data_IF_476004668843
#
_entry.id   IF_476004668843
#
_cell.length_a   1.000
_cell.length_b   1.000
_cell.length_c   1.000
_cell.angle_alpha   90.00
_cell.angle_beta   90.00
_cell.angle_gamma   90.00
#
_symmetry.space_group_name_H-M   'P 1'
#
loop_
_entity.id
_entity.type
_entity.pdbx_description
1 polymer ?
#
# COMPACT_ATOMS: atom_id res chain seq x y z
N UNK A 1 -22.59 -3.86 18.79
CA UNK A 1 -22.29 -3.52 17.04
C UNK A 1 -21.14 -4.16 16.69
N UNK A 2 -21.15 -5.30 16.27
CA UNK A 2 -19.64 -5.90 15.79
C UNK A 2 -18.38 -5.37 15.23
N UNK A 3 -17.74 -4.87 16.18
CA UNK A 3 -16.19 -4.00 15.88
C UNK A 3 -15.74 -4.91 14.90
N UNK A 4 -14.99 -3.97 13.99
CA UNK A 4 -14.61 -4.75 12.68
C UNK A 4 -13.11 -4.13 13.01
N UNK A 5 -12.03 -4.49 12.46
CA UNK A 5 -10.17 -4.47 11.84
C UNK A 5 -10.27 -4.54 10.78
N UNK A 6 -9.44 -3.57 10.81
CA UNK A 6 -8.81 -3.47 9.46
C UNK A 6 -7.83 -3.04 9.32
N UNK A 7 -6.96 -3.85 8.28
CA UNK A 7 -5.38 -3.94 8.09
C UNK A 7 -4.90 -2.94 7.41
N UNK A 8 -3.44 -1.80 7.91
CA UNK A 8 -3.34 -1.18 7.36
C UNK A 8 -1.86 -1.24 7.20
N UNK A 9 -1.17 -0.55 6.52
CA UNK A 9 -1.14 0.32 5.60
C UNK A 9 -1.44 -0.54 4.16
N UNK A 10 -1.49 -1.81 4.33
CA UNK A 10 -1.73 -2.88 2.86
C UNK A 10 -3.19 -2.77 2.51
N UNK A 11 -3.38 -2.58 1.56
CA UNK A 11 -4.32 -3.03 0.73
C UNK A 11 -4.81 -4.05 0.32
N UNK A 12 -3.99 -4.49 -0.42
CA UNK A 12 -3.95 -5.74 -1.22
C UNK A 12 -3.00 -7.13 -0.73
N UNK A 13 -2.12 -6.65 0.43
CA UNK A 13 -0.85 -7.63 1.16
C UNK A 13 -1.11 -9.08 0.71
N UNK A 14 -0.24 -9.52 1.07
CA UNK A 14 0.65 -9.12 2.65
C UNK A 14 1.88 -8.23 2.10
N UNK A 15 2.53 -7.91 3.14
CA UNK A 15 3.88 -7.32 2.58
C UNK A 15 4.70 -7.79 2.65
N UNK A 16 6.15 -7.82 1.80
CA UNK A 16 7.44 -8.88 2.42
C UNK A 16 8.03 -8.47 3.56
N UNK A 17 8.18 -9.75 3.60
CA UNK A 17 8.68 -10.02 5.18
C UNK A 17 7.50 -10.14 6.18
N UNK A 18 6.30 -9.90 5.78
CA UNK A 18 5.38 -9.95 6.79
C UNK A 18 5.01 -11.22 7.17
N UNK A 19 5.29 -11.77 8.55
CA UNK A 19 4.24 -13.20 8.81
C UNK A 19 2.95 -12.58 8.89
N UNK A 20 1.55 -13.59 8.39
CA UNK A 20 0.91 -13.46 8.14
C UNK A 20 0.11 -13.45 9.84
N UNK A 21 -0.43 -12.91 10.12
CA UNK A 21 -1.19 -13.23 11.27
C UNK A 21 -2.98 -13.40 11.21
N UNK A 22 -3.28 -14.39 11.94
CA UNK A 22 -4.67 -14.94 11.22
C UNK A 22 -5.80 -14.51 12.32
N UNK A 23 -6.88 -13.98 12.31
CA UNK A 23 -7.68 -14.02 13.37
C UNK A 23 -8.08 -15.57 14.01
N UNK A 24 -8.18 -15.25 15.34
CA UNK A 24 -8.48 -16.42 16.01
C UNK A 24 -9.78 -16.55 16.04
N UNK A 25 -10.47 -18.39 16.50
CA UNK A 25 -12.61 -18.18 15.97
C UNK A 25 -12.63 -17.23 17.20
N UNK A 26 -13.72 -16.78 16.84
CA UNK A 26 -14.51 -16.03 17.50
C UNK A 26 -14.12 -14.48 17.57
N UNK A 27 -12.98 -14.23 17.06
CA UNK A 27 -12.61 -12.61 17.12
C UNK A 27 -13.12 -12.13 16.21
N UNK A 28 -13.64 -10.62 16.23
CA UNK A 28 -13.94 -9.99 14.85
C UNK A 28 -12.89 -10.14 13.54
N UNK A 29 -13.59 -9.27 12.76
CA UNK A 29 -13.00 -9.88 11.28
C UNK A 29 -12.10 -8.84 10.91
N UNK A 30 -10.83 -9.07 10.46
CA UNK A 30 -9.82 -8.55 10.21
C UNK A 30 -9.66 -8.39 8.41
N UNK A 31 -10.24 -7.50 8.32
CA UNK A 31 -10.28 -7.30 7.03
C UNK A 31 -9.47 -6.20 5.98
N UNK A 32 -9.15 -6.17 5.00
CA UNK A 32 -8.30 -4.94 3.85
C UNK A 32 -9.55 -4.36 3.32
N UNK A 33 -9.24 -3.06 3.60
CA UNK A 33 -9.99 -1.97 2.93
C UNK A 33 -10.16 -2.35 0.96
N UNK A 34 -11.03 -2.20 0.64
CA UNK A 34 -10.95 -2.44 -0.66
C UNK A 34 -11.29 -0.92 -1.63
N UNK A 35 -10.29 -1.05 -2.45
CA UNK A 35 -10.48 0.64 -3.35
C UNK A 35 -11.30 0.92 -3.68
N UNK A 36 -11.91 0.04 -3.94
CA UNK A 36 -13.61 0.30 -5.39
C UNK A 36 -13.24 0.02 -6.86
N UNK A 37 -12.68 -1.42 -6.51
CA UNK A 37 -12.69 -1.88 -8.37
C UNK A 37 -13.56 -3.30 -8.52
N UNK A 38 -13.42 -3.40 -9.86
CA UNK A 38 -14.40 -4.84 -9.49
C UNK A 38 -14.27 -6.00 -9.00
N UNK A 39 -14.86 -6.83 -9.47
CA UNK A 39 -14.56 -8.09 -8.61
C UNK A 39 -13.62 -9.09 -9.46
N UNK A 40 -13.39 -8.69 -10.47
CA UNK A 40 -12.18 -9.61 -11.23
C UNK A 40 -10.89 -9.22 -10.55
N UNK A 41 -10.52 -7.66 -10.44
CA UNK A 41 -9.70 -7.78 -9.60
C UNK A 41 -8.87 -7.85 -8.51
N UNK A 42 -10.26 -9.27 -8.01
CA UNK A 42 -10.07 -9.73 -6.40
C UNK A 42 -9.31 -11.16 -6.98
N UNK A 43 -9.18 -11.60 -8.07
CA UNK A 43 -9.00 -12.33 -8.73
C UNK A 43 -6.80 -12.85 -9.27
N UNK A 44 -6.27 -13.66 -9.17
CA UNK A 44 -5.12 -13.75 -9.91
C UNK A 44 -5.88 -12.96 -11.49
N UNK A 45 -5.22 -12.71 -11.93
CA UNK A 45 -4.73 -12.38 -13.65
C UNK A 45 -4.52 -14.05 -14.03
N UNK A 46 -5.70 -14.39 -15.08
CA UNK A 46 -5.54 -15.84 -15.26
C UNK A 46 -4.88 -15.37 -16.92
N UNK A 47 -3.12 -15.52 -16.82
CA UNK A 47 -2.46 -15.30 -18.09
C UNK A 47 -1.71 -14.04 -18.26
N UNK A 48 -0.53 -14.11 -18.44
CA UNK A 48 0.41 -13.36 -18.23
C UNK A 48 0.16 -12.51 -19.59
N UNK A 49 -0.34 -11.20 -19.67
CA UNK A 49 -0.14 -10.05 -20.34
C UNK A 49 0.66 -9.04 -19.98
N UNK A 50 1.91 -8.60 -20.15
CA UNK A 50 2.53 -7.20 -19.53
C UNK A 50 2.32 -6.08 -20.65
N UNK A 51 1.58 -4.47 -20.55
CA UNK A 51 2.05 -3.93 -21.14
C UNK A 51 2.54 -3.70 -22.00
N UNK A 52 4.02 -3.92 -21.92
CA UNK A 52 5.31 -3.62 -22.65
C UNK A 52 5.68 -5.06 -23.70
N UNK A 53 4.59 -5.92 -24.37
CA UNK A 53 4.98 -6.22 -25.38
C UNK A 53 6.78 -6.75 -25.50
N UNK A 54 7.61 -6.99 -24.31
CA UNK A 54 8.60 -7.32 -24.40
C UNK A 54 8.11 -8.47 -23.88
N UNK A 55 8.76 -9.88 -24.66
CA UNK A 55 8.98 -10.95 -24.07
C UNK A 55 9.69 -11.38 -22.90
N UNK A 56 10.03 -11.02 -21.98
CA UNK A 56 10.74 -11.74 -20.59
C UNK A 56 10.09 -11.61 -19.81
N UNK A 57 9.75 -12.92 -19.25
CA UNK A 57 9.51 -13.33 -17.99
C UNK A 57 7.69 -12.52 -17.78
N UNK A 58 6.89 -13.41 -18.15
CA UNK A 58 5.51 -13.19 -17.11
C UNK A 58 5.32 -14.02 -16.65
N UNK A 59 5.75 -12.93 -15.04
CA UNK A 59 5.92 -13.62 -13.60
C UNK A 59 4.45 -13.19 -13.41
N UNK A 60 3.47 -14.06 -12.78
CA UNK A 60 1.67 -13.59 -12.40
C UNK A 60 2.22 -13.25 -10.61
N UNK A 61 1.73 -11.80 -10.39
CA UNK A 61 1.64 -11.29 -9.23
C UNK A 61 0.55 -12.07 -8.35
N UNK A 62 0.73 -12.40 -6.86
CA UNK A 62 -0.19 -13.65 -6.19
C UNK A 62 -1.21 -13.19 -6.15
N UNK A 63 -2.02 -13.55 -5.96
CA UNK A 63 -3.77 -13.08 -6.12
C UNK A 63 -3.91 -12.21 -4.83
N UNK A 64 -4.45 -11.11 -4.91
CA UNK A 64 -4.80 -10.22 -3.42
C UNK A 64 -5.04 -11.13 -2.34
N UNK A 65 -4.94 -11.14 -0.96
CA UNK A 65 -5.69 -12.15 -0.15
C UNK A 65 -7.09 -11.48 0.60
N UNK A 66 -8.04 -11.95 0.72
CA UNK A 66 -9.54 -11.51 0.81
C UNK A 66 -9.16 -12.00 2.84
N UNK A 67 -10.28 -11.12 3.85
CA UNK A 67 -11.41 -10.54 3.30
C UNK A 67 -11.20 -9.71 3.17
N UNK A 68 -12.04 -8.59 2.43
CA UNK A 68 -12.18 -7.20 2.61
C UNK A 68 -13.44 -6.59 3.03
N UNK A 69 -13.13 -5.09 3.67
CA UNK A 69 -14.29 -4.48 3.54
C UNK A 69 -14.57 -3.35 2.29
N UNK A 70 -15.83 -3.25 1.80
CA UNK A 70 -16.41 -2.30 0.87
C UNK A 70 -17.11 -1.29 1.31
N UNK A 71 -16.75 0.04 1.23
CA UNK A 71 -17.31 1.22 1.77
C UNK A 71 -18.56 1.49 0.65
N UNK A 72 -19.15 2.08 1.40
CA UNK A 72 -20.81 2.14 0.46
C UNK A 72 -20.39 3.35 -0.09
N UNK A 73 -19.80 4.54 0.50
CA UNK A 73 -19.72 5.71 -0.17
C UNK A 73 -18.70 6.60 -1.14
N UNK A 74 -18.25 5.13 -1.73
CA UNK A 74 -17.00 5.85 -2.93
C UNK A 74 -17.21 6.13 -3.76
N UNK A 75 -16.43 7.99 -4.30
CA UNK A 75 -17.13 8.62 -5.06
C UNK A 75 -16.89 8.33 -6.88
N UNK A 76 -15.74 7.27 -6.74
CA UNK A 76 -15.50 6.45 -8.57
C UNK A 76 -16.08 5.13 -8.24
N UNK A 77 -17.60 5.14 -9.51
CA UNK A 77 -17.88 3.71 -9.43
C UNK A 77 -16.85 2.76 -9.95
N UNK A 78 -17.23 1.11 -9.83
CA UNK A 78 -15.97 0.21 -10.22
C UNK A 78 -15.19 0.33 -11.73
N UNK A 79 -16.24 0.91 -12.85
CA UNK A 79 -15.47 1.17 -14.04
C UNK A 79 -14.75 2.18 -13.93
N UNK A 80 -15.08 3.52 -13.26
CA UNK A 80 -14.30 4.91 -13.43
C UNK A 80 -12.64 4.38 -12.17
N UNK A 81 -13.15 3.60 -11.61
CA UNK A 81 -12.18 3.18 -10.79
C UNK A 81 -10.93 2.81 -11.32
N UNK A 82 -11.81 1.16 -12.35
CA UNK A 82 -10.67 0.62 -13.09
C UNK A 82 -10.43 1.68 -14.23
N UNK A 83 -10.81 2.64 -14.78
CA UNK A 83 -9.99 3.54 -15.34
C UNK A 83 -9.39 4.46 -15.34
N UNK A 84 -9.80 4.80 -14.03
CA UNK A 84 -8.57 5.58 -12.96
C UNK A 84 -7.40 4.66 -13.20
N UNK A 85 -7.19 3.64 -12.30
CA UNK A 85 -5.77 2.76 -12.63
C UNK A 85 -5.32 2.33 -13.58
N UNK A 86 -6.18 2.31 -14.97
CA UNK A 86 -5.42 2.24 -16.25
C UNK A 86 -4.76 3.77 -16.79
N UNK A 87 -5.48 4.99 -16.42
CA UNK A 87 -4.46 6.26 -16.61
C UNK A 87 -3.41 6.24 -15.77
N UNK A 88 -3.18 5.69 -14.33
CA UNK A 88 -2.31 5.70 -13.42
C UNK A 88 -1.09 4.72 -14.25
N UNK A 89 -1.71 2.94 -14.64
CA UNK A 89 -0.76 2.12 -15.35
C UNK A 89 0.08 3.52 -16.65
N UNK A 90 -0.70 4.19 -17.36
CA UNK A 90 -0.77 4.95 -18.84
C UNK A 90 0.59 5.76 -18.48
N UNK A 91 0.50 6.48 -17.87
CA UNK A 91 1.27 7.67 -16.56
C UNK A 91 2.50 7.02 -16.16
N UNK A 92 2.97 5.72 -15.51
CA UNK A 92 3.80 5.25 -14.91
C UNK A 92 4.52 4.86 -16.43
N UNK A 93 4.02 4.08 -17.53
CA UNK A 93 4.37 3.87 -18.68
C UNK A 93 4.86 4.82 -19.58
N UNK A 94 4.36 6.26 -19.69
CA UNK A 94 4.54 7.24 -20.08
C UNK A 94 5.97 8.31 -19.28
N UNK A 95 6.04 7.72 -17.92
CA UNK A 95 7.35 8.41 -17.33
C UNK A 95 8.69 7.59 -17.78
N UNK A 96 8.49 6.07 -17.73
CA UNK A 96 9.43 5.09 -18.32
C UNK A 96 10.10 5.62 -19.57
N UNK A 97 9.35 5.48 -20.25
CA UNK A 97 9.75 6.05 -21.95
C UNK A 97 10.41 7.32 -22.27
N UNK A 98 10.53 8.11 -20.89
CA UNK A 98 10.77 9.64 -21.19
C UNK A 98 9.89 10.75 -21.64
N UNK A 99 8.85 10.17 -21.71
CA UNK A 99 7.52 11.41 -21.76
C UNK A 99 7.25 12.30 -21.37
N UNK A 100 7.16 13.33 -21.84
CA UNK A 100 6.81 14.79 -20.65
C UNK A 100 5.41 14.63 -19.67
N UNK A 101 5.49 13.87 -18.65
CA UNK A 101 4.16 13.62 -18.22
C UNK A 101 3.98 14.66 -17.91
N UNK A 102 4.81 16.33 -17.36
CA UNK A 102 3.92 17.39 -16.67
C UNK A 102 3.05 18.04 -17.40
N UNK A 103 3.04 18.10 -18.58
CA UNK A 103 2.02 18.55 -19.98
C UNK A 103 0.28 18.71 -18.97
N UNK A 104 0.25 17.17 -18.52
CA UNK A 104 -1.20 17.04 -18.35
C UNK A 104 -1.29 17.46 -16.65
N UNK A 105 -0.34 17.77 -16.10
CA UNK A 105 -0.41 18.38 -14.76
C UNK A 105 -1.02 19.92 -14.85
N UNK A 106 -0.80 20.70 -15.66
CA UNK A 106 -0.87 22.01 -15.83
C UNK A 106 -1.68 22.30 -16.17
N UNK A 107 -2.32 21.79 -17.47
CA UNK A 107 -3.74 21.32 -17.66
C UNK A 107 -4.72 21.18 -17.11
N UNK A 108 -4.74 20.19 -16.21
CA UNK A 108 -5.52 19.62 -15.06
C UNK A 108 -5.51 20.74 -13.90
N UNK A 109 -4.62 21.50 -13.26
CA UNK A 109 -4.07 22.71 -12.68
C UNK A 109 -5.03 24.16 -12.96
N UNK A 110 -5.35 24.39 -14.34
CA UNK A 110 -6.14 25.32 -15.10
C UNK A 110 -7.46 25.06 -15.33
N UNK A 111 -7.46 23.78 -15.67
CA UNK A 111 -8.99 23.30 -15.88
C UNK A 111 -9.78 23.13 -14.32
N UNK A 112 -9.18 23.02 -13.32
CA UNK A 112 -9.67 22.57 -12.11
C UNK A 112 -10.02 24.58 -11.28
N UNK A 113 -9.15 25.38 -11.98
CA UNK A 113 -9.61 26.84 -11.54
C UNK A 113 -10.60 27.53 -12.37
N UNK A 114 -10.58 27.09 -13.78
CA UNK A 114 -11.45 27.84 -14.49
C UNK A 114 -12.95 26.57 -14.19
N UNK A 115 -12.92 25.41 -13.63
CA UNK A 115 -14.72 24.94 -13.44
C UNK A 115 -14.59 25.35 -12.19
N UNK A 116 -13.84 25.84 -10.99
CA UNK A 116 -14.45 26.62 -9.99
C UNK A 116 -14.97 27.89 -10.24
N UNK A 117 -14.23 28.44 -10.71
CA UNK A 117 -14.75 29.98 -11.32
C UNK A 117 -16.16 29.95 -12.35
N UNK A 118 -16.21 28.90 -12.93
CA UNK A 118 -17.33 28.82 -14.10
C UNK A 118 -18.28 28.40 -12.67
N UNK A 119 -17.81 27.55 -11.69
CA UNK A 119 -19.20 26.86 -11.06
C UNK A 119 -19.87 27.60 -9.78
N UNK A 120 -18.68 28.36 -9.54
CA UNK A 120 -19.33 29.48 -8.31
C UNK A 120 -20.05 30.38 -8.81
N UNK A 121 -20.15 30.77 -10.55
CA UNK A 121 -20.62 31.63 -11.44
C UNK A 121 -21.97 31.20 -11.29
N UNK A 122 -21.75 30.26 -11.86
CA UNK A 122 -23.45 29.01 -11.78
C UNK A 122 -24.16 29.07 -10.59
N UNK A 123 -23.38 28.89 -9.33
CA UNK A 123 -24.52 28.83 -8.46
C UNK A 123 -24.86 30.63 -8.03
N UNK A 124 -24.11 31.75 -8.11
CA UNK A 124 -24.70 32.65 -8.41
C UNK A 124 -25.56 33.23 -8.65
N UNK A 125 -25.62 32.72 -10.22
CA UNK A 125 -26.77 33.10 -11.17
C UNK A 125 -27.96 32.20 -11.37
N UNK A 126 -28.18 30.85 -10.28
CA UNK A 126 -29.13 30.04 -10.12
C UNK A 126 -29.81 30.61 -8.69
N UNK A 127 -29.39 31.04 -7.55
CA UNK A 127 -30.38 31.22 -6.47
C UNK A 127 -30.12 33.22 -5.93
N UNK A 128 -28.70 33.27 -6.32
CA UNK A 128 -28.64 35.10 -6.21
C UNK A 128 -28.04 35.01 -4.52
N UNK A 129 -28.06 33.74 -3.58
CA UNK A 129 -27.83 33.91 -2.50
C UNK A 129 -25.90 33.57 -2.21
N UNK A 130 -25.47 34.15 -1.49
CA UNK A 130 -24.00 33.64 -1.41
C UNK A 130 -23.34 32.49 -0.47
N UNK A 131 -24.33 32.26 0.31
CA UNK A 131 -24.55 31.44 1.01
C UNK A 131 -25.02 29.62 0.81
N UNK A 132 -25.68 29.76 -0.13
CA UNK A 132 -25.90 28.56 -1.07
C UNK A 132 -24.88 28.91 -2.14
N UNK A 133 -23.94 29.38 -2.72
CA UNK A 133 -23.20 29.29 -3.36
C UNK A 133 -21.64 28.55 -2.61
N UNK A 134 -21.87 28.94 -1.62
CA UNK A 134 -20.55 28.59 -0.37
C UNK A 134 -20.56 27.11 -0.28
N UNK A 135 -21.82 26.77 0.29
CA UNK A 135 -22.76 25.29 0.84
C UNK A 135 -22.38 24.56 -0.65
N UNK A 136 -22.57 24.96 -2.44
CA UNK A 136 -22.26 23.95 -3.10
C UNK A 136 -20.34 23.95 -3.60
N UNK A 137 -20.20 25.03 -3.03
CA UNK A 137 -18.27 24.91 -3.50
C UNK A 137 -17.47 24.01 -2.11
N UNK A 138 -18.22 24.17 -0.84
CA UNK A 138 -17.96 23.40 0.49
C UNK A 138 -18.32 21.50 0.07
N UNK A 139 -19.53 21.50 -0.71
CA UNK A 139 -19.92 20.11 -0.76
C UNK A 139 -19.00 19.52 -2.26
N UNK A 140 -18.47 20.35 -3.07
CA UNK A 140 -17.46 19.64 -3.95
C UNK A 140 -16.33 20.16 -3.49
N UNK A 141 -15.62 20.71 -2.89
CA UNK A 141 -14.05 20.30 -2.04
C UNK A 141 -14.23 19.08 -1.73
N UNK A 142 -15.12 18.71 -0.87
CA UNK A 142 -15.38 17.78 -0.06
C UNK A 142 -15.94 16.61 -1.43
N UNK A 143 -16.10 16.34 -2.39
CA UNK A 143 -15.82 15.40 -3.22
C UNK A 143 -14.84 15.12 -3.65
N UNK A 144 -14.18 16.27 -4.01
CA UNK A 144 -12.76 16.50 -4.60
C UNK A 144 -11.89 15.68 -3.32
N UNK A 145 -11.72 15.78 -2.41
CA UNK A 145 -10.80 15.37 -0.98
C UNK A 145 -11.32 13.79 -1.28
N UNK A 146 -12.07 13.60 -1.42
CA UNK A 146 -12.65 12.26 -1.48
C UNK A 146 -12.23 11.39 -2.45
N UNK A 147 -12.49 12.16 -4.40
CA UNK A 147 -11.85 11.64 -4.74
C UNK A 147 -10.39 11.33 -4.96
N UNK A 148 -9.91 12.60 -4.47
CA UNK A 148 -8.44 12.54 -4.21
C UNK A 148 -7.89 11.29 -3.42
N UNK A 149 -8.40 11.08 -2.50
CA UNK A 149 -8.54 9.68 -1.38
C UNK A 149 -8.58 8.24 -2.30
N UNK A 150 -9.63 7.99 -2.64
CA UNK A 150 -9.99 6.79 -3.34
C UNK A 150 -8.79 7.04 -5.11
N UNK A 151 -7.77 7.78 -5.34
CA UNK A 151 -7.27 7.78 -6.12
C UNK A 151 -5.78 7.28 -5.65
N UNK A 152 -5.65 7.75 -3.93
CA UNK A 152 -4.50 7.35 -3.38
C UNK A 152 -4.79 5.84 -2.74
N UNK A 153 -5.72 5.11 -2.46
CA UNK A 153 -5.98 3.83 -2.25
C UNK A 153 -5.80 3.29 -3.88
N UNK A 154 -6.25 3.65 -4.92
CA UNK A 154 -6.26 2.90 -5.97
C UNK A 154 -4.86 2.36 -6.55
N UNK A 155 -3.58 3.90 -6.48
CA UNK A 155 -2.57 3.77 -6.24
C UNK A 155 -1.76 3.08 -5.37
N UNK A 156 -2.04 3.02 -4.19
CA UNK A 156 -1.25 2.22 -3.40
C UNK A 156 -1.31 0.55 -3.72
N UNK A 157 -2.93 0.06 -4.05
CA UNK A 157 -3.07 -1.04 -4.56
C UNK A 157 -2.32 -1.49 -6.11
N UNK A 158 -2.21 -0.47 -7.00
CA UNK A 158 -1.24 -0.33 -8.08
C UNK A 158 -0.19 -0.92 -7.77
N UNK A 159 0.88 -0.33 -6.96
CA UNK A 159 1.80 -0.42 -6.20
C UNK A 159 2.08 -1.49 -5.55
N UNK A 160 1.22 -2.31 -4.41
CA UNK A 160 1.55 -3.14 -4.17
C UNK A 160 1.41 -4.16 -4.84
N UNK A 161 0.81 -3.97 -6.00
CA UNK A 161 0.77 -5.35 -6.75
C UNK A 161 1.99 -5.40 -8.02
N UNK A 162 3.02 -4.66 -8.31
CA UNK A 162 3.88 -4.51 -8.67
C UNK A 162 5.28 -4.73 -7.81
N UNK A 163 4.91 -4.37 -6.26
CA UNK A 163 5.80 -4.82 -5.17
C UNK A 163 5.96 -6.80 -5.17
N UNK A 164 4.78 -6.66 -5.33
CA UNK A 164 4.65 -8.79 -5.40
C UNK A 164 4.85 -9.17 -7.03
N UNK A 165 4.87 -8.68 -7.67
CA UNK A 165 5.31 -8.69 -9.00
C UNK A 165 6.99 -8.78 -9.17
N UNK A 166 7.35 -8.08 -8.21
CA UNK A 166 9.18 -7.74 -8.38
C UNK A 166 9.69 -8.67 -7.19
N UNK A 167 8.66 -9.39 -5.63
CA UNK A 167 9.04 -10.11 -5.20
C UNK A 167 9.32 -11.67 -6.04
N UNK A 168 7.62 -11.24 -6.62
CA UNK A 168 7.88 -12.98 -7.65
C UNK A 168 9.10 -13.21 -8.58
N UNK A 169 9.58 -11.93 -9.09
CA UNK A 169 10.51 -12.04 -10.42
C UNK A 169 12.06 -11.87 -9.05
N UNK A 170 12.05 -11.60 -7.99
CA UNK A 170 13.75 -11.57 -7.25
C UNK A 170 13.65 -13.15 -7.17
N UNK A 171 12.02 -14.00 -6.48
CA UNK A 171 12.50 -14.95 -6.29
C UNK A 171 12.65 -16.04 -7.65
N UNK A 172 12.17 -15.98 -8.53
CA UNK A 172 12.51 -16.31 -9.45
C UNK A 172 13.20 -16.43 -10.15
N UNK A 173 14.20 -15.25 -10.14
CA UNK A 173 15.83 -14.90 -10.24
C UNK A 173 16.46 -15.98 -9.45
N UNK A 174 16.00 -15.48 -7.96
CA UNK A 174 17.35 -16.70 -7.19
C UNK A 174 17.39 -17.97 -7.42
N UNK A 175 16.19 -18.30 -7.75
CA UNK A 175 15.96 -20.24 -7.77
C UNK A 175 16.42 -20.64 -9.32
N UNK A 176 16.80 -19.48 -10.65
CA UNK A 176 17.08 -19.94 -11.70
C UNK A 176 18.40 -19.69 -11.53
N UNK A 177 19.12 -18.63 -10.44
CA UNK A 177 20.20 -18.65 -10.20
C UNK A 177 20.67 -19.71 -9.58
N UNK A 178 20.33 -20.22 -8.69
CA UNK A 178 20.24 -21.69 -7.73
C UNK A 178 20.62 -22.86 -8.89
N UNK A 179 20.23 -23.08 -9.28
CA UNK A 179 19.21 -23.69 -10.84
C UNK A 179 21.11 -23.76 -11.43
N UNK A 180 21.13 -22.49 -12.04
CA UNK A 180 22.85 -22.35 -13.19
C UNK A 180 24.13 -22.98 -12.31
N UNK A 181 23.92 -22.74 -10.97
CA UNK A 181 24.82 -22.82 -9.87
C UNK A 181 25.25 -24.33 -9.83
N UNK A 182 23.93 -25.08 -9.49
CA UNK A 182 24.32 -26.69 -9.33
C UNK A 182 24.21 -27.46 -11.22
N UNK A 183 23.98 -26.81 -12.18
CA UNK A 183 24.10 -27.30 -13.39
C UNK A 183 25.70 -26.82 -13.96
N UNK A 184 26.57 -26.20 -13.44
CA UNK A 184 28.28 -25.22 -13.59
C UNK A 184 28.87 -26.41 -12.53
N UNK A 185 28.19 -27.25 -11.75
CA UNK A 185 28.67 -28.26 -10.37
C UNK A 185 29.82 -27.18 -10.12
N UNK A 186 29.52 -25.92 -9.42
CA UNK A 186 29.80 -24.61 -8.73
C UNK A 186 29.09 -25.31 -7.39
N UNK A 187 29.92 -25.40 -6.07
CA UNK A 187 30.17 -25.60 -5.21
C UNK A 187 30.41 -24.40 -4.46
N UNK A 188 29.34 -23.61 -3.63
CA UNK A 188 29.92 -22.33 -3.15
C UNK A 188 31.25 -22.90 -2.11
N UNK A 189 31.56 -23.96 -2.06
CA UNK A 189 32.78 -24.16 -0.90
C UNK A 189 34.08 -24.34 -2.26
N UNK A 190 33.59 -24.73 -3.22
CA UNK A 190 34.76 -25.11 -4.35
C UNK A 190 35.06 -23.99 -4.86
N UNK A 191 34.81 -22.53 -4.70
CA UNK A 191 35.10 -21.51 -5.07
C UNK A 191 36.31 -20.47 -4.40
N UNK A 192 36.62 -20.73 -3.03
CA UNK A 192 38.19 -20.94 -2.82
C UNK A 192 38.68 -21.86 -3.16
N UNK A 193 38.25 -23.29 -3.45
CA UNK A 193 39.63 -23.86 -3.74
C UNK A 193 39.96 -23.58 -5.02
N UNK A 194 39.05 -23.21 -6.32
CA UNK A 194 39.34 -22.62 -7.62
C UNK A 194 40.07 -21.68 -7.61
N UNK A 195 39.90 -20.44 -7.05
CA UNK A 195 40.55 -19.52 -6.65
C UNK A 195 42.32 -19.44 -6.62
N UNK A 196 42.32 -20.55 -5.64
CA UNK A 196 43.89 -21.20 -5.07
C UNK A 196 44.74 -21.81 -6.22
N UNK A 197 43.81 -22.06 -7.40
CA UNK A 197 44.40 -22.81 -8.62
C UNK A 197 44.32 -22.30 -9.79
N UNK A 198 44.06 -21.15 -9.94
CA UNK A 198 44.16 -20.07 -10.61
C UNK A 198 45.12 -19.42 -10.47
N UNK A 199 45.87 -19.25 -11.23
CA UNK A 199 47.44 -18.15 -10.82
C UNK A 199 47.03 -16.82 -10.91
N UNK A 200 45.52 -16.27 -11.36
CA UNK A 200 45.37 -14.74 -11.89
C UNK A 200 44.04 -14.31 -11.23
N UNK A 201 44.78 -14.27 -9.64
CA UNK A 201 43.95 -13.93 -8.86
C UNK A 201 42.70 -12.69 -9.16
N UNK A 202 43.04 -11.52 -9.93
CA UNK A 202 42.43 -11.03 -10.28
C UNK A 202 41.34 -11.17 -10.81
N UNK A 203 41.00 -12.17 -11.99
CA UNK A 203 40.30 -12.18 -12.79
C UNK A 203 38.97 -13.42 -11.85
N UNK A 204 39.74 -14.23 -11.03
CA UNK A 204 38.80 -15.32 -10.08
C UNK A 204 38.18 -14.27 -9.49
N UNK A 205 38.66 -12.90 -8.70
CA UNK A 205 37.92 -12.31 -7.56
C UNK A 205 37.18 -11.67 -8.35
N UNK A 206 36.94 -10.76 -9.57
CA UNK A 206 36.29 -10.11 -10.24
C UNK A 206 35.22 -10.97 -10.37
N UNK A 207 35.29 -12.99 -11.34
CA UNK A 207 33.86 -13.47 -11.19
C UNK A 207 33.01 -14.14 -10.01
N UNK A 208 34.18 -13.63 -8.76
CA UNK A 208 33.53 -14.37 -7.79
C UNK A 208 32.48 -13.43 -7.33
N UNK A 209 33.19 -12.06 -7.70
CA UNK A 209 32.65 -10.32 -7.05
C UNK A 209 30.67 -10.59 -8.15
N UNK A 210 31.37 -10.90 -9.14
CA UNK A 210 30.06 -10.50 -10.34
C UNK A 210 28.80 -12.15 -9.75
N UNK A 211 29.22 -12.88 -9.27
CA UNK A 211 28.81 -14.40 -8.57
C UNK A 211 28.19 -13.78 -7.63
N UNK A 212 28.46 -13.15 -6.51
CA UNK A 212 28.23 -12.90 -5.66
C UNK A 212 27.12 -11.63 -5.59
N UNK A 213 27.47 -10.42 -6.32
CA UNK A 213 26.35 -9.88 -6.75
C UNK A 213 25.26 -10.30 -7.52
N UNK A 214 25.27 -11.50 -8.39
CA UNK A 214 24.11 -12.19 -8.92
C UNK A 214 23.47 -13.03 -8.19
N UNK A 215 23.95 -13.39 -6.65
CA UNK A 215 23.54 -14.28 -6.16
C UNK A 215 23.10 -13.78 -4.77
N UNK A 216 23.43 -12.13 -4.61
CA UNK A 216 22.83 -11.22 -3.44
C UNK A 216 21.26 -11.14 -3.84
N UNK A 217 20.34 -11.43 -2.98
CA UNK A 217 18.68 -11.35 -3.25
C UNK A 217 18.23 -10.28 -2.88
N UNK A 218 17.83 -9.68 -4.11
CA UNK A 218 17.28 -8.30 -4.49
C UNK A 218 16.59 -8.45 -3.10
N UNK A 219 16.79 -7.71 -2.54
CA UNK A 219 15.74 -7.11 -1.12
C UNK A 219 14.37 -6.38 -1.82
N UNK A 220 13.20 -6.34 -1.83
CA UNK A 220 12.05 -5.92 -2.42
C UNK A 220 11.69 -5.32 -1.02
N UNK A 221 11.80 -4.03 -0.51
CA UNK A 221 12.07 -3.14 0.78
C UNK A 221 9.94 -2.45 0.27
N UNK A 222 9.21 -2.67 1.48
CA UNK A 222 8.11 -1.59 1.30
C UNK A 222 8.53 0.20 1.27
N UNK A 223 9.59 0.22 1.39
CA UNK A 223 9.98 1.83 1.08
C UNK A 223 9.54 2.36 -0.26
N UNK A 224 8.98 1.28 -1.12
CA UNK A 224 8.93 1.69 -2.61
C UNK A 224 7.16 2.43 -2.38
N UNK A 225 6.59 1.83 -1.39
CA UNK A 225 5.27 2.02 -1.00
C UNK A 225 4.67 3.53 -1.21
N UNK A 226 3.80 4.11 -1.40
CA UNK A 226 3.37 5.54 -0.58
C UNK A 226 3.66 5.66 0.68
N UNK A 227 4.35 6.42 1.24
CA UNK A 227 4.23 7.68 2.68
C UNK A 227 2.65 6.64 3.39
N UNK A 228 2.77 6.16 4.51
CA UNK A 228 1.97 5.09 5.18
C UNK A 228 0.87 6.48 5.85
N UNK A 229 1.52 7.45 6.04
CA UNK A 229 0.58 8.52 6.53
C UNK A 229 -0.61 9.02 5.67
N UNK A 230 -0.15 9.11 4.38
CA UNK A 230 -1.08 9.94 3.56
C UNK A 230 -1.93 8.67 3.19
N UNK A 231 -1.55 7.54 3.51
CA UNK A 231 -2.77 6.08 3.04
C UNK A 231 -3.42 6.18 4.01
N UNK A 232 -3.26 6.22 5.48
CA UNK A 232 -3.60 5.80 6.15
C UNK A 232 -4.88 7.20 6.21
N UNK A 233 -4.60 8.79 6.04
CA UNK A 233 -5.79 9.52 5.79
C UNK A 233 -6.40 9.54 4.82
N UNK A 234 -6.39 8.32 3.71
CA UNK A 234 -7.46 8.23 2.53
C UNK A 234 -7.87 7.09 3.13
N UNK A 235 -7.20 5.95 4.05
CA UNK A 235 -8.41 5.12 4.39
C UNK A 235 -9.26 5.22 5.58
N UNK A 236 -8.70 6.06 6.35
CA UNK A 236 -9.66 6.11 7.41
C UNK A 236 -11.07 7.35 6.75
N UNK A 237 -11.25 8.37 5.98
CA UNK A 237 -11.88 8.49 5.44
C UNK A 237 -12.95 7.63 4.78
N UNK A 238 -13.09 6.34 4.47
CA UNK A 238 -13.35 5.51 4.35
C UNK A 238 -13.82 4.17 5.09
N UNK A 239 -13.04 4.47 5.72
CA UNK A 239 -13.07 3.05 6.99
C UNK A 239 -14.36 3.52 7.96
N UNK A 240 -14.86 2.76 8.77
CA UNK A 240 -16.30 2.63 9.57
C UNK A 240 -15.35 3.39 10.81
N UNK A 241 -15.94 4.70 11.86
CA UNK A 241 -15.48 5.56 13.01
C UNK A 241 -15.01 4.87 13.90
N UNK A 242 -15.90 3.34 14.17
CA UNK A 242 -15.51 2.78 15.22
C UNK A 242 -14.68 1.40 15.12
N UNK A 243 -14.13 1.19 13.72
CA UNK A 243 -13.04 0.33 13.46
C UNK A 243 -11.65 0.47 14.54
N UNK A 244 -11.07 -0.98 14.44
CA UNK A 244 -9.72 -0.85 14.95
C UNK A 244 -8.82 -0.98 13.55
N UNK A 245 -7.53 0.08 13.99
CA UNK A 245 -6.63 -0.24 12.93
C UNK A 245 -5.60 -1.03 12.94
N UNK A 246 -5.36 -1.85 12.60
CA UNK A 246 -3.94 -3.04 12.55
C UNK A 246 -2.97 -2.94 11.87
N UNK A 247 -2.04 -2.12 12.25
CA UNK A 247 -1.10 -1.54 11.79
C UNK A 247 -0.02 -2.73 11.87
N UNK A 248 0.60 -2.71 10.59
CA UNK A 248 1.48 -3.92 9.55
C UNK A 248 2.66 -2.97 8.47
N UNK A 249 3.54 -3.77 8.59
CA UNK A 249 4.80 -3.21 7.88
C UNK A 249 5.99 -2.18 8.76
N UNK A 250 5.85 -1.19 7.69
CA UNK A 250 6.47 0.42 8.20
C UNK A 250 5.58 1.24 9.27
N UNK A 251 4.66 1.01 8.67
CA UNK A 251 3.48 1.63 10.22
C UNK A 251 3.57 0.88 11.04
N UNK A 252 3.59 0.01 11.52
CA UNK A 252 4.22 -1.11 13.23
C UNK A 252 5.57 -0.26 13.50
N UNK A 253 7.11 0.00 12.57
CA UNK A 253 8.12 0.18 12.59
C UNK A 253 7.91 1.73 13.03
N UNK A 254 7.77 2.24 12.63
CA UNK A 254 7.24 3.65 12.96
C UNK A 254 7.01 3.99 13.79
N UNK A 255 5.48 3.22 14.37
CA UNK A 255 4.43 3.96 15.62
C UNK A 255 5.86 3.41 16.64
N UNK A 256 6.30 2.12 16.59
CA UNK A 256 6.77 1.56 17.40
C UNK A 256 8.61 2.09 18.17
N UNK A 257 8.67 2.96 17.14
CA UNK A 257 10.04 3.79 16.82
C UNK A 257 9.98 5.14 17.88
N UNK A 258 8.56 5.09 18.27
CA UNK A 258 8.27 6.68 18.54
C UNK A 258 7.58 7.53 17.98
N UNK A 259 7.04 7.28 16.35
CA UNK A 259 6.71 8.41 15.95
C UNK A 259 4.76 8.37 16.34
N UNK A 260 4.84 9.77 16.75
CA UNK A 260 3.45 10.83 17.16
C UNK A 260 3.09 10.32 18.89
N UNK A 261 4.73 9.89 19.24
CA UNK A 261 4.27 9.70 20.81
C UNK A 261 3.11 8.96 21.28
N UNK A 262 2.75 7.76 20.88
CA UNK A 262 1.77 6.76 21.19
C UNK A 262 1.54 6.19 22.53
N UNK A 263 1.25 6.39 23.61
CA UNK A 263 1.22 5.33 24.74
C UNK A 263 0.69 3.90 24.02
N UNK A 264 1.20 2.75 23.98
CA UNK A 264 0.86 1.66 23.72
C UNK A 264 0.63 0.91 24.91
N UNK A 265 -0.39 0.45 25.22
CA UNK A 265 -0.81 -0.59 26.45
C UNK A 265 -1.24 -1.94 25.92
N UNK A 266 -1.44 -3.02 26.45
CA UNK A 266 -1.75 -4.36 25.96
C UNK A 266 -3.04 -4.31 25.62
N UNK A 267 -3.18 -5.02 24.65
CA UNK A 267 -5.03 -4.98 24.08
C UNK A 267 -5.50 -6.05 25.51
N UNK A 268 -6.85 -5.14 26.40
CA UNK A 268 -7.35 -5.93 27.20
C UNK A 268 -7.91 -7.34 26.84
N UNK A 269 -8.16 -8.24 27.78
CA UNK A 269 -8.41 -9.37 27.48
C UNK A 269 -10.06 -9.71 27.15
N UNK A 270 -10.94 -8.72 27.34
CA UNK A 270 -12.02 -8.52 26.97
C UNK A 270 -12.21 -7.85 25.47
N UNK A 271 -11.16 -8.01 25.00
CA UNK A 271 -11.05 -7.02 23.34
C UNK A 271 -12.06 -7.82 22.50
N UNK A 272 -12.56 -7.82 21.56
CA UNK A 272 -13.13 -8.47 20.93
C UNK A 272 -11.93 -9.22 19.61
N UNK A 273 -10.70 -8.52 19.54
CA UNK A 273 -10.03 -8.52 18.27
C UNK A 273 -8.98 -9.68 19.26
N UNK A 274 -8.18 -10.78 18.32
CA UNK A 274 -7.76 -12.01 19.13
C UNK A 274 -7.34 -12.79 17.72
N UNK A 275 -5.62 -12.20 17.49
CA UNK A 275 -4.92 -12.65 16.62
C UNK A 275 -3.81 -14.16 17.29
N UNK A 276 -3.59 -14.61 16.07
CA UNK A 276 -2.70 -15.85 15.90
C UNK A 276 -1.57 -15.57 14.77
N UNK A 277 -0.32 -16.43 15.10
CA UNK A 277 0.95 -16.81 14.17
C UNK A 277 0.35 -17.59 13.10
N UNK A 278 0.96 -18.17 11.77
CA UNK A 278 0.90 -19.30 11.37
C UNK A 278 1.07 -20.47 11.71
N UNK A 279 2.04 -20.66 12.52
CA UNK A 279 1.52 -21.95 14.03
C UNK A 279 0.44 -22.04 14.75
N UNK A 280 -0.63 -21.02 14.89
CA UNK A 280 -1.65 -20.89 15.74
C UNK A 280 -1.63 -20.97 17.27
N UNK A 281 -0.47 -19.88 17.31
CA UNK A 281 -0.30 -19.27 18.60
C UNK A 281 -0.38 -17.84 18.85
N UNK A 282 -1.29 -17.78 20.01
CA UNK A 282 -1.74 -16.45 20.25
C UNK A 282 -0.75 -15.36 20.31
N UNK A 283 -1.19 -13.92 19.34
CA UNK A 283 0.20 -13.05 19.62
C UNK A 283 -0.12 -11.96 20.20
N UNK A 284 0.79 -11.74 21.09
CA UNK A 284 1.03 -10.75 22.18
C UNK A 284 0.51 -9.14 20.93
N UNK A 285 -0.88 -8.61 21.40
CA UNK A 285 -1.00 -6.90 20.79
C UNK A 285 -1.26 -5.86 21.56
N UNK A 286 -0.68 -4.80 21.24
CA UNK A 286 -0.65 -3.45 22.01
C UNK A 286 -1.83 -2.66 21.08
N UNK A 287 -2.37 -1.98 22.24
CA UNK A 287 -3.30 -1.00 21.54
C UNK A 287 -2.83 0.57 22.07
N UNK A 288 -3.29 1.29 21.31
CA UNK A 288 -3.44 3.10 21.17
C UNK A 288 -4.14 3.51 20.56
N UNK A 289 -5.37 4.27 21.53
CA UNK A 289 -6.31 5.42 21.47
C UNK A 289 -5.50 6.60 21.45
N UNK A 290 -6.00 7.20 20.31
CA UNK A 290 -5.58 8.85 20.28
C UNK A 290 -6.23 8.87 18.86
N UNK A 291 -6.17 10.58 19.05
CA UNK A 291 -6.76 11.47 17.54
C UNK A 291 -5.92 11.45 16.39
N UNK A 292 -7.13 11.41 15.51
CA UNK A 292 -5.87 11.02 13.88
C UNK A 292 -4.50 11.64 13.70
N UNK A 293 -4.69 13.28 14.17
CA UNK A 293 -3.59 13.63 13.33
C UNK A 293 -2.15 13.58 14.02
N UNK A 294 -2.57 13.14 15.57
CA UNK A 294 -1.48 12.49 16.60
C UNK A 294 -0.77 11.05 16.34
N UNK A 295 -1.59 9.82 15.62
CA UNK A 295 -1.46 9.03 14.92
C UNK A 295 -0.81 9.04 13.93
N UNK A 296 -1.18 10.13 12.75
CA UNK A 296 -0.49 10.60 12.00
C UNK A 296 1.35 11.34 11.84
N UNK A 297 1.27 11.12 13.04
CA UNK A 297 2.91 11.76 13.37
C UNK A 297 2.80 13.60 13.27
N UNK A 298 1.99 14.04 13.65
CA UNK A 298 1.78 15.07 13.78
C UNK A 298 1.88 16.00 14.25
N UNK A 299 2.80 16.93 15.17
CA UNK A 299 2.78 17.52 16.57
C UNK A 299 1.92 18.53 17.03
N UNK A 300 1.13 18.86 16.06
CA UNK A 300 -0.69 19.55 16.66
C UNK A 300 -1.32 19.49 15.79
N UNK A 301 -2.50 19.31 16.41
CA UNK A 301 -3.82 19.33 15.71
C UNK A 301 -4.01 20.67 14.56
N UNK A 302 -4.65 20.14 13.23
CA UNK A 302 -4.64 20.74 12.35
C UNK A 302 -5.97 21.53 12.22
N UNK A 303 -6.49 22.98 12.30
CA UNK A 303 -7.79 23.69 12.21
C UNK A 303 -8.97 23.36 11.13
N UNK A 304 -8.07 22.48 10.05
CA UNK A 304 -8.10 23.12 8.70
C UNK A 304 -9.33 21.44 8.12
N UNK A 305 -8.87 20.73 9.49
CA UNK A 305 -9.29 19.07 9.32
C UNK A 305 -10.17 18.36 10.58
N UNK A 306 -11.21 18.71 10.43
CA UNK A 306 -11.64 18.64 11.88
C UNK A 306 -12.09 16.56 11.87
N UNK A 307 -11.91 16.17 10.90
CA UNK A 307 -11.67 14.29 10.73
C UNK A 307 -10.55 14.21 11.41
N UNK A 308 -9.13 14.96 11.64
CA UNK A 308 -8.40 14.54 12.39
C UNK A 308 -7.83 14.45 13.65
N UNK A 309 -9.23 15.14 14.42
CA UNK A 309 -9.44 15.53 15.70
C UNK A 309 -10.46 14.29 16.41
N UNK A 310 -10.59 13.15 15.60
CA UNK A 310 -11.61 12.29 15.70
C UNK A 310 -10.59 10.97 16.49
N UNK A 311 -10.74 10.33 17.50
CA UNK A 311 -10.10 9.41 18.05
C UNK A 311 -10.20 7.68 16.96
N UNK A 312 -9.03 7.47 16.68
CA UNK A 312 -9.50 6.27 16.28
C UNK A 312 -8.33 5.27 17.58
N UNK A 313 -8.58 4.01 17.23
CA UNK A 313 -7.92 2.89 18.08
C UNK A 313 -7.10 2.44 17.16
N UNK A 314 -5.54 2.17 17.34
CA UNK A 314 -4.88 1.99 16.40
C UNK A 314 -4.30 0.45 16.91
N UNK A 315 -3.87 -0.79 16.70
CA UNK A 315 -3.45 -2.22 17.71
C UNK A 315 -2.81 -2.53 16.51
N UNK A 316 -1.21 -2.84 17.17
CA UNK A 316 -0.40 -3.46 16.69
C UNK A 316 0.16 -4.80 17.17
N UNK A 317 1.40 -5.44 16.51
CA UNK A 317 2.05 -6.60 17.24
C UNK A 317 2.93 -6.28 17.91
N UNK A 318 3.41 -6.71 19.25
CA UNK A 318 3.96 -5.91 20.28
C UNK A 318 5.34 -6.87 20.04
N UNK A 319 6.63 -6.76 20.18
CA UNK A 319 7.81 -7.16 20.19
C UNK A 319 7.83 -8.05 21.57
N UNK A 320 7.73 -9.09 20.93
CA UNK A 320 8.01 -10.43 22.12
C UNK A 320 9.18 -10.48 22.71
#
# INVERSE_FOLDING_TARGET
MSALCIRVPALRGPLPGEALLLPAEGSCPVLRLWPGLPEEFSRPAAGGLTASGRRAVTVAAPAPEGPWHMPEDLPFSPREAAACLDDLQRMGDAALSGQPVGTLGADVGRARRNSAESALRAGLMADGTLETAQALEAAREEREKACAAQRMLLWSWLQEERLAELQALSSSLSSSNARLQAALDMDPADLDETALLAGDARDTEAALATLATLNSPVHVDDSLLPAWPRLLDAVVRFAPADCLLLAEGRMRRDLLDGQGELEFRPLPDDSPLRLCDAEGNAVSLLQARAPLWRILGRPRAPRCCPGWQEERTVVLRGDD
#
